data_IF_706075278073
#
_entry.id   IF_706075278073
#
_cell.length_a   1.000
_cell.length_b   1.000
_cell.length_c   1.000
_cell.angle_alpha   90.00
_cell.angle_beta   90.00
_cell.angle_gamma   90.00
#
_symmetry.space_group_name_H-M   'P 1'
#
loop_
_entity.id
_entity.type
_entity.pdbx_description
1 polymer ?
#
# COMPACT_ATOMS: atom_id res chain seq x y z
N UNK A 1 -14.81 6.92 -19.30
CA UNK A 1 -13.78 6.21 -20.31
C UNK A 1 -12.39 6.10 -20.42
N UNK A 2 -11.73 7.08 -19.77
CA UNK A 2 -10.32 7.28 -19.78
C UNK A 2 -9.65 5.53 -18.82
N UNK A 3 -10.52 5.41 -17.42
CA UNK A 3 -10.17 4.42 -16.58
C UNK A 3 -9.72 2.97 -17.35
N UNK A 4 -11.07 2.34 -18.22
CA UNK A 4 -11.33 1.36 -19.09
C UNK A 4 -10.38 1.31 -20.36
N UNK A 5 -9.58 2.63 -20.81
CA UNK A 5 -8.60 2.40 -21.69
C UNK A 5 -7.52 1.85 -20.63
N UNK A 6 -7.08 2.54 -19.97
CA UNK A 6 -6.13 2.21 -18.85
C UNK A 6 -6.17 0.81 -18.99
N UNK A 7 -6.93 0.53 -17.96
CA UNK A 7 -7.25 -1.03 -17.47
C UNK A 7 -7.11 -2.36 -18.63
N UNK A 8 -7.73 -1.87 -19.71
CA UNK A 8 -7.61 -2.57 -21.01
C UNK A 8 -6.11 -3.43 -21.71
N UNK A 9 -5.33 -1.82 -21.34
CA UNK A 9 -3.88 -1.84 -22.22
C UNK A 9 -3.07 -2.62 -21.06
N UNK A 10 -3.44 -2.18 -19.84
CA UNK A 10 -2.66 -2.71 -18.95
C UNK A 10 -2.91 -4.54 -18.87
N UNK A 11 -3.85 -5.11 -18.90
CA UNK A 11 -4.71 -6.76 -19.62
C UNK A 11 -3.66 -7.07 -20.61
N UNK A 12 -3.40 -5.85 -21.42
CA UNK A 12 -2.81 -6.17 -22.84
C UNK A 12 -1.27 -6.25 -22.93
N UNK A 13 -0.85 -5.93 -21.61
CA UNK A 13 0.60 -6.18 -21.01
C UNK A 13 1.68 -4.75 -21.63
N UNK A 14 0.78 -3.85 -22.00
CA UNK A 14 1.17 -2.32 -22.49
C UNK A 14 1.08 -1.19 -20.94
N UNK A 15 1.77 -1.26 -19.80
CA UNK A 15 1.78 -0.37 -18.89
C UNK A 15 2.08 0.91 -19.60
N UNK A 16 2.81 1.04 -20.23
CA UNK A 16 3.39 2.20 -20.56
C UNK A 16 2.45 2.88 -21.28
N UNK A 17 1.74 2.84 -22.34
CA UNK A 17 0.26 2.90 -22.97
C UNK A 17 -0.95 3.55 -22.21
N UNK A 18 -0.99 3.16 -21.09
CA UNK A 18 -1.61 2.82 -20.03
C UNK A 18 -1.57 4.24 -18.68
N UNK A 19 -0.49 4.69 -18.95
CA UNK A 19 -0.16 6.02 -18.01
C UNK A 19 -0.85 7.21 -18.15
N UNK A 20 -1.12 7.57 -19.27
CA UNK A 20 -1.88 8.88 -20.17
C UNK A 20 -3.12 8.56 -19.62
N UNK A 21 -4.35 7.52 -19.93
CA UNK A 21 -5.52 7.57 -19.21
C UNK A 21 -5.77 7.06 -18.02
N UNK A 22 -4.94 6.90 -17.47
CA UNK A 22 -4.92 5.99 -16.12
C UNK A 22 -4.25 7.65 -15.68
N UNK A 23 -3.50 8.30 -15.69
CA UNK A 23 -3.39 9.62 -15.03
C UNK A 23 -4.90 10.83 -15.00
N UNK A 24 -5.56 10.71 -16.80
CA UNK A 24 -6.21 11.56 -16.58
C UNK A 24 -7.19 11.35 -16.20
N UNK A 25 -8.21 10.10 -16.03
CA UNK A 25 -8.76 9.22 -15.28
C UNK A 25 -8.62 9.59 -13.68
N UNK A 26 -7.61 9.53 -13.23
CA UNK A 26 -6.67 9.58 -11.46
C UNK A 26 -7.35 11.47 -11.48
N UNK A 27 -6.63 12.05 -12.33
CA UNK A 27 -7.16 13.31 -12.00
C UNK A 27 -8.88 14.06 -12.29
N UNK A 28 -9.41 13.75 -12.99
CA UNK A 28 -10.69 13.39 -13.16
C UNK A 28 -11.86 13.16 -12.38
N UNK A 29 -11.14 12.31 -11.79
CA UNK A 29 -12.28 11.04 -10.66
C UNK A 29 -11.37 12.39 -8.86
N UNK A 30 -10.96 13.22 -8.88
CA UNK A 30 -10.25 13.74 -8.20
C UNK A 30 -9.48 12.83 -7.11
N UNK A 31 -9.13 12.10 -7.77
CA UNK A 31 -7.97 10.81 -6.96
C UNK A 31 -8.85 9.55 -6.72
N UNK A 32 -10.08 9.40 -7.09
CA UNK A 32 -10.92 8.06 -6.39
C UNK A 32 -9.42 7.18 -6.24
N UNK A 33 -9.55 6.28 -5.01
CA UNK A 33 -9.06 5.08 -4.71
C UNK A 33 -9.00 4.26 -5.78
N UNK A 34 -9.96 3.65 -6.12
CA UNK A 34 -9.71 2.72 -7.13
C UNK A 34 -8.96 2.82 -8.25
N UNK A 35 -9.35 3.66 -9.19
CA UNK A 35 -8.12 4.23 -10.02
C UNK A 35 -6.89 4.82 -10.26
N UNK A 36 -7.28 5.74 -8.61
CA UNK A 36 -5.36 5.96 -8.22
C UNK A 36 -4.91 4.50 -7.96
N UNK A 37 -5.44 3.66 -7.48
CA UNK A 37 -4.56 2.28 -6.98
C UNK A 37 -4.28 1.88 -8.41
N UNK A 38 -5.56 1.56 -9.70
CA UNK A 38 -4.86 1.16 -11.16
C UNK A 38 -3.41 2.12 -11.68
N UNK A 39 -3.75 3.29 -11.49
CA UNK A 39 -2.53 4.06 -11.83
C UNK A 39 -1.32 3.47 -11.33
N UNK A 40 -1.25 3.73 -9.85
CA UNK A 40 -0.07 3.55 -9.39
C UNK A 40 0.47 2.43 -9.21
N UNK A 41 -0.35 1.03 -9.79
CA UNK A 41 0.02 -0.71 -10.45
C UNK A 41 0.84 -0.27 -11.69
N UNK A 42 -0.06 0.99 -12.85
CA UNK A 42 0.45 0.88 -13.78
C UNK A 42 2.10 1.52 -14.04
N UNK A 43 2.35 2.38 -12.94
CA UNK A 43 3.59 2.97 -12.94
C UNK A 43 4.71 1.67 -12.63
N UNK A 44 4.00 1.68 -11.80
CA UNK A 44 5.20 0.08 -11.07
C UNK A 44 5.83 -0.90 -12.34
N UNK A 45 4.29 -0.81 -13.01
CA UNK A 45 4.37 -2.19 -14.01
C UNK A 45 5.23 -2.10 -14.99
N UNK A 46 5.28 -0.51 -15.27
CA UNK A 46 6.74 -0.29 -16.50
C UNK A 46 7.55 -0.50 -16.30
N UNK A 47 8.10 -0.86 -14.92
CA UNK A 47 9.45 -1.34 -14.50
C UNK A 47 10.49 -0.56 -14.85
N UNK A 48 9.96 1.11 -14.75
CA UNK A 48 10.89 2.12 -14.94
C UNK A 48 10.81 2.85 -13.87
N UNK A 49 12.33 3.11 -12.65
CA UNK A 49 12.40 3.18 -11.64
C UNK A 49 12.31 4.98 -11.67
N UNK A 50 12.38 5.55 -12.48
CA UNK A 50 11.81 7.16 -12.81
C UNK A 50 10.21 7.26 -12.52
N UNK A 51 9.18 5.86 -12.31
CA UNK A 51 7.88 6.47 -12.49
C UNK A 51 7.95 6.05 -10.55
N UNK A 52 8.92 5.61 -9.98
CA UNK A 52 8.48 5.06 -8.61
C UNK A 52 8.15 6.17 -7.77
N UNK A 53 8.76 7.29 -7.36
CA UNK A 53 8.18 8.59 -6.89
C UNK A 53 6.62 8.91 -6.96
N UNK A 54 6.25 8.86 -8.27
CA UNK A 54 5.12 9.54 -8.47
C UNK A 54 3.71 8.23 -8.16
N UNK A 55 3.83 6.40 -8.30
CA UNK A 55 3.78 5.36 -7.78
C UNK A 55 3.44 5.63 -6.36
N UNK A 56 4.49 6.07 -5.79
CA UNK A 56 4.06 6.15 -4.44
C UNK A 56 3.41 7.41 -3.78
N UNK A 57 3.43 9.15 -4.17
CA UNK A 57 2.36 9.75 -4.01
C UNK A 57 1.26 9.23 -4.52
N UNK A 58 0.60 8.70 -5.29
CA UNK A 58 -0.53 8.32 -5.86
C UNK A 58 -1.24 7.34 -5.20
N UNK A 59 -0.17 6.15 -4.69
CA UNK A 59 -1.07 5.33 -3.63
C UNK A 59 -0.97 5.77 -2.27
N UNK A 60 0.18 6.53 -2.20
CA UNK A 60 -0.20 6.95 -0.55
C UNK A 60 -1.31 8.03 -0.27
N UNK A 61 -1.98 8.65 -1.45
CA UNK A 61 -3.46 9.23 -1.86
C UNK A 61 -4.92 8.47 -1.63
N UNK A 62 -4.27 7.43 -2.29
CA UNK A 62 -5.26 6.16 -2.66
C UNK A 62 -5.63 5.47 -1.10
N UNK A 63 -4.64 4.77 -0.33
CA UNK A 63 -4.67 4.43 1.00
C UNK A 63 -5.18 5.59 1.83
N UNK A 64 -4.56 6.75 1.89
CA UNK A 64 -5.42 7.50 2.46
C UNK A 64 -7.10 7.91 2.53
N UNK A 65 -7.55 7.66 1.35
CA UNK A 65 -8.70 7.70 0.88
C UNK A 65 -9.57 6.75 1.24
N UNK A 66 -8.83 4.95 1.17
CA UNK A 66 -9.83 3.93 1.21
C UNK A 66 -8.25 2.94 2.15
N UNK A 67 -8.69 3.06 3.43
CA UNK A 67 -7.55 1.98 4.03
C UNK A 67 -7.86 0.67 3.87
N UNK A 68 -9.20 0.47 3.82
CA UNK A 68 -9.97 -0.78 3.71
C UNK A 68 -9.33 -1.39 2.40
N UNK A 69 -8.93 -1.41 1.84
CA UNK A 69 -7.92 -1.50 0.14
C UNK A 69 -6.72 -2.40 0.74
N UNK A 70 -6.57 -3.98 0.58
CA UNK A 70 -5.71 -4.46 0.77
C UNK A 70 -4.47 -4.81 -0.49
N UNK A 71 -5.11 -4.61 -1.49
CA UNK A 71 -4.10 -4.28 -2.90
C UNK A 71 -3.60 -2.64 -3.29
N UNK A 72 -4.45 -1.84 -2.46
CA UNK A 72 -3.56 -0.46 -2.12
C UNK A 72 -2.19 -0.65 -1.87
N UNK A 73 -2.67 -1.28 -0.34
CA UNK A 73 -1.54 -1.26 0.54
C UNK A 73 -0.29 -2.43 -0.02
N UNK A 74 -0.46 -3.52 -0.91
CA UNK A 74 0.17 -4.04 -1.31
C UNK A 74 0.82 -3.45 -2.98
N UNK A 75 0.29 -2.19 -3.27
CA UNK A 75 0.81 -1.68 -4.54
C UNK A 75 1.66 -0.71 -3.63
N UNK A 76 1.33 -0.40 -2.86
CA UNK A 76 2.16 1.04 -1.98
C UNK A 76 3.42 0.24 -1.35
N UNK A 77 3.30 -1.04 -0.69
CA UNK A 77 4.54 -1.81 -0.24
C UNK A 77 5.08 -1.83 -1.42
N UNK A 78 5.33 -2.78 -2.08
CA UNK A 78 6.01 -2.83 -3.81
C UNK A 78 6.55 -1.58 -4.06
N UNK A 79 6.03 -0.13 -4.18
CA UNK A 79 6.48 0.90 -4.83
C UNK A 79 7.48 1.12 -3.69
N UNK A 80 7.82 0.71 -2.53
CA UNK A 80 8.49 1.21 -1.64
C UNK A 80 9.88 0.15 -1.98
N UNK A 81 9.58 -1.06 -1.77
CA UNK A 81 10.76 -1.66 -1.98
C UNK A 81 11.63 -1.64 -3.12
N UNK A 82 11.00 -1.31 -4.16
CA UNK A 82 11.42 -0.98 -5.55
C UNK A 82 12.63 0.12 -5.26
N UNK A 83 11.66 1.15 -4.28
CA UNK A 83 12.39 2.76 -4.21
C UNK A 83 13.83 2.63 -2.94
N UNK A 84 14.12 1.47 -2.59
CA UNK A 84 14.64 0.97 -1.69
C UNK A 84 14.19 1.17 0.16
N UNK A 85 12.98 1.39 0.09
CA UNK A 85 12.52 2.14 1.34
C UNK A 85 11.95 0.93 2.05
N UNK A 86 12.75 0.47 2.76
CA UNK A 86 12.25 -1.14 3.45
C UNK A 86 11.44 -0.99 4.92
N UNK A 87 11.59 0.17 5.43
CA UNK A 87 11.36 0.47 6.82
C UNK A 87 9.75 0.82 6.30
N UNK A 88 9.24 1.48 5.24
CA UNK A 88 7.88 2.21 4.86
C UNK A 88 7.50 1.08 3.89
N UNK A 89 8.03 -0.04 2.85
CA UNK A 89 7.41 -1.27 2.83
C UNK A 89 6.97 -2.18 3.56
N UNK A 90 7.42 -2.20 5.00
CA UNK A 90 7.34 -2.84 5.89
C UNK A 90 6.07 -2.01 6.83
N UNK A 91 5.80 -1.14 6.65
CA UNK A 91 4.55 -0.40 7.01
C UNK A 91 3.15 -0.92 6.29
N UNK A 92 3.71 -0.55 4.82
CA UNK A 92 2.54 -0.79 4.33
C UNK A 92 2.18 -2.51 3.97
N UNK A 93 2.83 -3.22 4.33
CA UNK A 93 2.90 -5.04 3.90
C UNK A 93 2.35 -4.76 6.01
N UNK A 94 2.33 -4.47 7.06
CA UNK A 94 1.86 -4.28 8.47
C UNK A 94 0.42 -3.92 8.21
N UNK A 95 -0.01 -3.15 7.65
CA UNK A 95 -1.39 -2.65 7.10
C UNK A 95 -2.30 -3.30 6.36
N UNK A 96 -1.56 -3.85 5.31
CA UNK A 96 -2.72 -4.94 4.83
C UNK A 96 -2.48 -6.18 5.15
N UNK A 97 -1.80 -6.71 6.30
CA UNK A 97 -1.65 -8.00 7.13
C UNK A 97 -2.81 -7.77 8.35
N UNK A 98 -3.34 -6.76 8.74
CA UNK A 98 -4.18 -5.92 9.56
C UNK A 98 -5.81 -6.46 9.29
N UNK A 99 -5.42 -5.67 7.65
CA UNK A 99 -6.85 -6.00 7.20
C UNK A 99 -6.82 -7.19 7.07
N UNK A 100 -6.28 -7.93 6.63
CA UNK A 100 -6.26 -9.69 6.08
C UNK A 100 -6.68 -10.45 7.19
N UNK A 101 -6.50 -9.84 8.89
CA UNK A 101 -6.59 -10.17 10.41
C UNK A 101 -5.00 -11.19 10.45
N UNK A 102 -4.40 -11.34 9.77
CA UNK A 102 -3.25 -12.47 9.54
C UNK A 102 -2.48 -11.13 10.82
N UNK A 103 -2.59 -11.16 12.07
CA UNK A 103 -2.14 -10.55 13.17
C UNK A 103 -0.82 -10.41 13.65
N UNK A 104 -0.23 -11.89 13.28
CA UNK A 104 1.38 -12.20 13.36
C UNK A 104 2.16 -11.38 12.44
N UNK A 105 1.86 -11.21 11.27
CA UNK A 105 2.28 -10.83 10.47
C UNK A 105 2.46 -9.28 10.58
N UNK A 106 1.56 -8.82 10.58
CA UNK A 106 1.26 -6.98 11.46
C UNK A 106 1.67 -6.87 12.38
N UNK A 107 1.94 -7.52 13.42
CA UNK A 107 2.98 -7.13 14.43
C UNK A 107 4.57 -7.08 14.12
N UNK A 108 4.86 -8.44 13.08
CA UNK A 108 6.38 -8.17 13.31
C UNK A 108 6.89 -7.30 12.10
N UNK A 109 5.84 -6.99 10.87
CA UNK A 109 6.36 -5.33 9.71
C UNK A 109 6.29 -4.76 10.43
N UNK A 110 4.77 -4.31 11.60
CA UNK A 110 5.02 -2.84 12.33
C UNK A 110 6.13 -2.69 12.99
N UNK A 111 6.43 -3.88 13.71
CA UNK A 111 7.94 -3.40 14.34
C UNK A 111 8.82 -3.36 14.34
N UNK A 112 9.30 -3.86 12.79
CA UNK A 112 10.71 -4.10 11.93
C UNK A 112 10.27 -2.23 10.98
N UNK A 113 9.92 -1.77 10.55
CA UNK A 113 8.94 -0.70 10.23
C UNK A 113 9.18 0.48 10.91
N UNK A 114 8.70 0.41 12.55
CA UNK A 114 9.35 1.45 13.75
C UNK A 114 10.97 1.64 13.91
N UNK A 115 11.62 0.27 13.35
CA UNK A 115 13.19 -0.17 13.23
C UNK A 115 14.15 1.18 12.58
N UNK A 116 13.41 1.59 11.82
CA UNK A 116 13.72 2.34 10.76
C UNK A 116 13.02 3.57 9.76
N UNK A 117 11.85 3.69 11.00
CA UNK A 117 11.23 4.94 10.52
C UNK A 117 11.62 5.91 11.57
N UNK A 118 11.77 7.24 11.30
CA UNK A 118 11.95 8.46 12.11
C UNK A 118 10.98 7.96 13.54
N UNK A 119 11.57 8.21 14.70
CA UNK A 119 10.46 8.38 15.79
C UNK A 119 10.12 9.18 15.53
N UNK A 120 8.13 9.23 15.98
CA UNK A 120 7.50 10.20 16.58
C UNK A 120 7.05 10.79 15.20
N UNK A 121 7.65 10.48 13.49
CA UNK A 121 6.52 10.41 12.50
C UNK A 121 5.71 10.03 12.41
N UNK A 122 4.44 10.96 11.37
CA UNK A 122 3.56 10.32 11.26
C UNK A 122 3.45 8.70 10.68
N UNK A 123 4.10 7.89 9.59
CA UNK A 123 4.09 6.67 9.68
C UNK A 123 4.90 5.96 11.14
N UNK A 124 5.98 5.96 11.83
CA UNK A 124 6.21 5.50 13.05
C UNK A 124 5.05 5.31 14.16
N UNK A 125 4.16 6.20 14.24
CA UNK A 125 2.83 6.22 15.11
C UNK A 125 1.72 5.15 14.64
N UNK A 126 1.89 5.41 12.97
CA UNK A 126 0.78 4.35 12.57
C UNK A 126 0.94 2.83 12.52
N UNK A 127 2.81 2.38 12.52
CA UNK A 127 3.75 1.31 12.98
C UNK A 127 3.14 0.93 14.35
N UNK A 128 3.36 1.89 15.48
CA UNK A 128 3.20 1.77 16.41
C UNK A 128 1.76 1.21 16.68
N UNK A 129 0.80 1.52 16.66
CA UNK A 129 -0.18 1.22 16.63
C UNK A 129 -0.81 0.40 16.19
N UNK A 130 -0.46 -0.45 15.17
CA UNK A 130 -0.44 -1.52 14.26
C UNK A 130 0.22 -2.84 15.35
N UNK A 131 1.43 -2.37 15.50
CA UNK A 131 2.25 -3.34 16.31
C UNK A 131 1.65 -3.61 17.87
N UNK A 132 1.33 -2.21 18.34
CA UNK A 132 0.21 -2.77 19.70
C UNK A 132 -1.33 -3.83 19.62
N UNK A 133 -2.11 -3.26 18.72
CA UNK A 133 -3.14 -3.62 18.53
C UNK A 133 -2.64 -5.05 18.30
N UNK A 134 -2.14 -5.52 16.87
CA UNK A 134 -2.13 -6.93 16.71
C UNK A 134 -1.27 -7.94 17.54
N UNK A 135 -0.43 -7.34 18.81
CA UNK A 135 -0.03 -8.10 19.99
C UNK A 135 -1.02 -8.29 20.85
N UNK A 136 -1.73 -7.41 21.10
CA UNK A 136 -3.53 -7.76 22.08
C UNK A 136 -3.73 -8.40 21.78
N UNK A 137 -4.41 -8.82 19.89
CA UNK A 137 -5.11 -9.44 19.49
C UNK A 137 -4.98 -10.87 19.79
N UNK A 138 -3.37 -10.74 19.50
CA UNK A 138 -2.82 -12.37 19.68
C UNK A 138 -2.75 -13.19 20.92
N UNK A 139 -2.58 -12.37 21.96
CA UNK A 139 -2.97 -12.64 23.30
C UNK A 139 -4.22 -12.70 23.64
N UNK A 140 -5.20 -12.15 23.24
CA UNK A 140 -6.68 -12.26 23.49
C UNK A 140 -6.77 -13.76 22.74
N UNK A 141 -6.43 -14.32 21.63
CA UNK A 141 -6.65 -15.83 20.95
C UNK A 141 -5.98 -16.70 21.62
N UNK A 142 -4.72 -16.35 22.50
CA UNK A 142 -4.01 -17.71 23.15
C UNK A 142 -5.13 -17.80 24.29
N UNK A 143 -5.09 -17.24 25.12
CA UNK A 143 -6.41 -17.07 26.14
C UNK A 143 -7.52 -17.63 26.48
N UNK A 144 -8.19 -17.77 24.75
CA UNK A 144 -9.34 -18.58 24.09
C UNK A 144 -9.23 -19.78 24.26
N UNK A 145 -8.22 -20.32 23.26
CA UNK A 145 -7.76 -21.43 23.04
C UNK A 145 -7.46 -22.49 24.91
N UNK A 146 -6.69 -21.69 25.10
CA UNK A 146 -6.38 -22.96 26.82
C UNK A 146 -7.65 -23.17 28.11
N UNK A 147 -8.99 -22.21 27.36
CA UNK A 147 -10.39 -22.93 28.02
C UNK A 147 -10.93 -23.57 27.51
#
# INVERSE_FOLDING_TARGET
FQEIVGQILLEAGKPKSALTPLRAATEGSRSNPLIATTFGHALIATEDKANLPEAIRVLRVATQRDDDNPWAWMQLGTAYEQSGDEPRAALATAERAQLMGDQRTAMQSARFAMAGIPANSADWIRAQDIAMTSGDAMGAGKKKRKR
#
